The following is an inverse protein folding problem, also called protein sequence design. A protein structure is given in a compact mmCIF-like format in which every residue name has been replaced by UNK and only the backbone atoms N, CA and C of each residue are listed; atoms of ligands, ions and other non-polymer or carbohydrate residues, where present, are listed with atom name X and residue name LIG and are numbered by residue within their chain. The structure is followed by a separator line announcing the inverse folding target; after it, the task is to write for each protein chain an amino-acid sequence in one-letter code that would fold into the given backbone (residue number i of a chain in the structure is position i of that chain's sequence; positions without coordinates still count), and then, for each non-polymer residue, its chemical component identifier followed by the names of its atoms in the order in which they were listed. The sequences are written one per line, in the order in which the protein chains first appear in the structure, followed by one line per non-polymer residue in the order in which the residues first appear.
data_IF_499029401205
#
_entry.id   IF_499029401205
#
_cell.length_a   1.000
_cell.length_b   1.000
_cell.length_c   1.000
_cell.angle_alpha   90.00
_cell.angle_beta   90.00
_cell.angle_gamma   90.00
#
_symmetry.space_group_name_H-M   'P 1'
#
loop_
_entity.id
_entity.type
_entity.pdbx_description
1 polymer ?
#
# COMPACT_ATOMS: atom_id res chain seq x y z
N UNK A 1 20.92 21.05 4.60
CA UNK A 1 20.52 19.52 5.81
C UNK A 1 18.71 18.99 5.22
N UNK A 2 19.79 17.49 4.44
CA UNK A 2 18.55 17.01 3.69
C UNK A 2 17.71 16.44 4.16
N UNK A 3 16.90 17.01 4.05
CA UNK A 3 14.89 16.51 4.99
C UNK A 3 14.84 14.98 4.13
N UNK A 4 15.54 14.27 3.06
CA UNK A 4 15.72 13.23 2.35
C UNK A 4 16.13 12.55 3.38
N UNK A 5 17.34 12.71 3.44
CA UNK A 5 18.47 12.01 4.69
C UNK A 5 17.82 11.74 5.82
N UNK A 6 16.61 12.76 6.63
CA UNK A 6 15.97 12.54 7.89
C UNK A 6 14.82 11.48 7.74
N UNK A 7 14.09 11.70 6.32
CA UNK A 7 13.21 10.96 6.47
C UNK A 7 13.48 9.12 5.93
N UNK A 8 14.57 9.35 5.13
CA UNK A 8 15.50 8.12 5.23
C UNK A 8 15.82 7.43 6.19
N UNK A 9 16.37 7.80 7.66
CA UNK A 9 16.14 7.42 8.90
C UNK A 9 14.69 6.55 9.26
N UNK A 10 13.79 7.03 8.98
CA UNK A 10 12.36 6.75 9.44
C UNK A 10 11.30 6.20 8.15
N UNK A 11 11.89 6.13 7.14
CA UNK A 11 11.57 5.34 5.91
C UNK A 11 10.53 3.88 6.42
N UNK A 12 10.67 3.34 7.83
CA UNK A 12 10.05 2.18 8.04
C UNK A 12 8.83 2.64 8.86
N UNK A 13 8.48 4.06 9.48
CA UNK A 13 7.56 4.83 9.99
C UNK A 13 6.40 5.39 8.75
N UNK A 14 7.22 5.22 7.87
CA UNK A 14 6.04 5.93 6.37
C UNK A 14 6.04 4.68 6.13
N UNK A 15 6.18 3.20 6.09
CA UNK A 15 5.53 2.15 5.92
C UNK A 15 4.20 1.95 6.92
N UNK A 16 2.83 2.73 6.10
CA UNK A 16 1.66 2.49 6.99
C UNK A 16 0.90 1.09 6.50
N UNK A 17 0.49 0.39 7.51
CA UNK A 17 -0.68 -0.97 7.67
C UNK A 17 -2.01 -0.48 6.52
N UNK A 18 -2.17 -1.18 5.68
CA UNK A 18 -2.80 -0.71 4.88
C UNK A 18 -4.62 -1.04 5.84
N UNK A 19 -5.82 -0.21 5.88
CA UNK A 19 -6.57 -0.31 6.51
C UNK A 19 -7.96 0.42 6.06
N UNK A 20 -8.80 0.33 6.09
CA UNK A 20 -10.38 0.58 6.19
C UNK A 20 -11.10 0.38 4.90
N UNK A 21 -11.87 1.20 4.05
CA UNK A 21 -12.73 1.01 3.43
C UNK A 21 -11.84 0.78 1.91
N UNK A 22 -12.16 0.24 0.57
CA UNK A 22 -11.27 -0.22 -0.93
C UNK A 22 -10.57 1.19 -1.13
N UNK A 23 -11.10 2.08 -1.03
CA UNK A 23 -10.21 3.71 -1.23
C UNK A 23 -8.75 3.92 0.03
N UNK A 24 -9.15 3.41 1.11
CA UNK A 24 -8.51 3.91 2.47
C UNK A 24 -7.30 3.28 1.94
N UNK A 25 -7.87 1.96 1.98
CA UNK A 25 -6.69 0.09 1.33
C UNK A 25 -5.62 1.34 0.49
N UNK A 26 -6.31 1.37 -0.45
CA UNK A 26 -5.48 2.02 -1.38
C UNK A 26 -4.74 3.08 -1.30
N UNK A 27 -5.11 3.92 -0.62
CA UNK A 27 -4.05 5.21 -0.34
C UNK A 27 -2.68 4.71 0.72
N UNK A 28 -3.14 3.59 1.56
CA UNK A 28 -2.10 3.47 2.38
C UNK A 28 -1.17 2.26 1.61
N UNK A 29 -1.45 1.23 0.61
CA UNK A 29 -1.04 0.65 -0.30
C UNK A 29 -0.28 1.05 -1.19
N UNK A 30 -0.88 2.04 -2.08
CA UNK A 30 0.32 2.74 -3.15
C UNK A 30 1.53 3.00 -2.48
N UNK A 31 1.49 3.84 -1.69
CA UNK A 31 2.77 4.21 -0.75
C UNK A 31 3.99 3.43 -0.73
N UNK A 32 3.03 2.89 -0.11
CA UNK A 32 4.61 1.48 0.47
C UNK A 32 5.09 0.74 -0.71
N UNK A 33 4.66 0.86 -1.69
CA UNK A 33 5.18 0.34 -3.04
C UNK A 33 6.45 1.23 -3.67
N UNK A 34 5.80 2.63 -3.44
CA UNK A 34 7.08 3.37 -4.17
C UNK A 34 8.25 3.94 -3.02
N UNK A 35 8.03 3.64 -1.72
CA UNK A 35 8.55 2.88 -0.73
C UNK A 35 9.76 2.42 -1.08
N UNK A 36 9.31 0.96 -1.30
CA UNK A 36 10.14 0.00 -1.82
C UNK A 36 10.70 0.13 -3.03
N UNK A 37 10.65 0.60 -4.07
CA UNK A 37 10.92 0.81 -4.74
C UNK A 37 12.31 1.79 -5.07
N UNK A 38 11.65 3.09 -4.07
CA UNK A 38 13.10 4.15 -3.87
C UNK A 38 14.02 3.91 -2.66
N UNK A 39 14.11 2.90 -1.94
CA UNK A 39 14.31 2.31 -1.05
C UNK A 39 16.04 0.75 -1.54
N UNK A 40 15.15 0.63 -2.69
CA UNK A 40 15.48 -0.63 -3.44
C UNK A 40 16.90 0.04 -4.29
N UNK A 41 16.28 1.15 -5.33
CA UNK A 41 16.95 2.06 -6.25
C UNK A 41 18.04 2.66 -5.19
N UNK A 42 17.88 3.55 -4.45
CA UNK A 42 19.08 3.96 -3.35
C UNK A 42 19.70 3.30 -2.93
N UNK A 43 19.96 1.64 -2.88
CA UNK A 43 20.80 0.95 -2.27
C UNK A 43 20.77 0.90 -0.49
N UNK A 44 19.58 1.40 0.09
CA UNK A 44 19.02 1.31 1.46
C UNK A 44 18.17 0.49 2.58
N UNK A 45 16.93 -0.18 1.29
CA UNK A 45 16.79 -1.54 1.57
C UNK A 45 17.58 -2.71 2.27
N UNK A 46 17.16 -2.61 3.54
CA UNK A 46 17.05 -4.06 4.56
C UNK A 46 16.87 -5.26 4.56
N UNK A 47 17.38 -5.92 5.45
CA UNK A 47 16.20 -7.39 5.01
C UNK A 47 14.79 -6.95 6.06
N UNK A 48 15.13 -6.37 6.79
CA UNK A 48 13.80 -6.36 7.95
C UNK A 48 12.74 -5.24 7.38
N UNK A 49 13.54 -4.13 6.41
CA UNK A 49 12.49 -3.32 6.16
C UNK A 49 11.35 -3.91 4.91
N UNK A 50 12.17 -5.04 3.90
CA UNK A 50 12.18 -5.71 3.09
C UNK A 50 10.21 -6.38 3.61
N UNK A 51 10.92 -7.15 4.40
CA UNK A 51 10.23 -8.16 5.10
C UNK A 51 8.83 -7.42 5.86
N UNK A 52 9.01 -6.62 6.44
CA UNK A 52 7.85 -5.46 7.10
C UNK A 52 7.13 -5.20 5.97
N UNK A 53 7.74 -4.40 4.66
CA UNK A 53 6.44 -3.95 3.40
C UNK A 53 5.69 -5.13 2.57
N UNK A 54 6.75 -6.09 2.32
CA UNK A 54 6.22 -7.47 2.28
C UNK A 54 4.90 -8.04 2.93
N UNK A 55 4.86 -7.85 4.33
CA UNK A 55 3.54 -8.16 5.11
C UNK A 55 2.39 -7.34 4.79
N UNK A 56 3.02 -6.40 4.63
CA UNK A 56 1.78 -5.08 4.60
C UNK A 56 1.36 -4.75 3.27
N UNK A 57 2.23 -5.48 2.26
CA UNK A 57 1.92 -5.52 0.77
C UNK A 57 0.81 -6.45 0.92
N UNK A 58 1.37 -7.88 1.03
CA UNK A 58 0.50 -8.84 0.87
C UNK A 58 -0.74 -8.87 1.95
N UNK A 59 -0.53 -8.00 2.90
CA UNK A 59 -2.30 -7.81 3.79
C UNK A 59 -3.11 -6.76 3.48
N UNK A 60 -2.30 -5.71 2.76
CA UNK A 60 -3.09 -5.14 1.75
C UNK A 60 -4.20 -5.43 0.30
N UNK A 61 -3.47 -6.17 -0.07
CA UNK A 61 -3.60 -6.85 -1.21
C UNK A 61 -4.43 -8.17 -0.88
N UNK A 62 -4.75 -8.74 0.19
CA UNK A 62 -5.54 -9.72 0.31
C UNK A 62 -6.72 -8.85 1.25
N UNK A 63 -6.55 -8.18 1.31
CA UNK A 63 -7.53 -6.80 1.74
C UNK A 63 -8.50 -6.19 0.45
N UNK A 64 -7.51 -5.77 -0.76
CA UNK A 64 -8.14 -5.49 -1.39
C UNK A 64 -9.37 -6.22 -2.68
N UNK A 65 -8.46 -7.47 -2.61
CA UNK A 65 -9.53 -8.46 -3.60
C UNK A 65 -10.91 -8.41 -2.55
N UNK A 66 -10.97 -8.51 -1.26
CA UNK A 66 -12.04 -8.09 -0.79
C UNK A 66 -13.01 -7.07 -1.33
N UNK A 67 -12.68 -6.17 -1.52
CA UNK A 67 -13.74 -5.49 -2.66
C UNK A 67 -13.54 -5.38 -4.03
N UNK A 68 -13.02 -6.52 -4.83
CA UNK A 68 -13.49 -6.83 -5.83
C UNK A 68 -14.71 -7.89 -6.43
N UNK A 69 -15.51 -7.11 -7.13
CA UNK A 69 -16.68 -7.39 -7.63
C UNK A 69 -16.33 -8.48 -8.75
N UNK A 70 -17.83 -9.31 -8.91
CA UNK A 70 -17.85 -10.55 -9.68
C UNK A 70 -17.30 -10.68 -11.07
N UNK A 71 -17.73 -9.03 -12.01
CA UNK A 71 -16.93 -8.31 -13.10
C UNK A 71 -15.43 -8.06 -13.16
N UNK A 72 -14.80 -8.04 -12.00
CA UNK A 72 -13.06 -7.66 -12.43
C UNK A 72 -13.62 -6.21 -11.63
N UNK A 73 -14.57 -5.64 -11.63
CA UNK A 73 -14.22 -4.01 -10.61
C UNK A 73 -14.08 -4.00 -9.39
N UNK A 74 -13.54 -2.72 -8.99
CA UNK A 74 -13.33 -2.78 -7.40
C UNK A 74 -14.22 -1.11 -6.92
N UNK A 75 -14.65 -1.56 -6.01
CA UNK A 75 -15.53 -0.35 -5.30
C UNK A 75 -15.26 -0.44 -3.52
N UNK A 76 -15.30 1.15 -3.08
CA UNK A 76 -14.98 1.36 -1.31
C UNK A 76 -15.51 0.03 -0.68
N UNK A 77 -16.79 -0.83 -1.08
CA UNK A 77 -17.49 -1.58 0.02
C UNK A 77 -17.49 -2.91 -0.52
N UNK A 78 -16.88 -2.71 -1.91
CA UNK A 78 -16.98 -4.75 -2.67
C UNK A 78 -18.58 -4.62 -3.03
N UNK A 79 -18.98 -5.69 -2.75
CA UNK A 79 -19.89 -6.17 -3.59
C UNK A 79 -21.55 -5.47 -2.73
N UNK A 80 -20.94 -4.73 -1.42
CA UNK A 80 -22.02 -3.84 -0.90
C UNK A 80 -22.27 -2.87 -1.74
N UNK A 81 -21.30 -2.55 -2.54
CA UNK A 81 -21.98 -0.88 -3.81
C UNK A 81 -22.62 -1.89 -4.91
N UNK A 82 -23.69 -1.39 -5.40
CA UNK A 82 -24.35 -1.68 -6.92
C UNK A 82 -23.47 -1.62 -8.02
N UNK A 83 -22.23 -1.14 -8.09
CA UNK A 83 -20.97 -0.70 -9.10
C UNK A 83 -19.83 -0.95 -8.50
N UNK A 84 -18.66 -1.12 -9.40
CA UNK A 84 -17.62 -0.93 -8.88
C UNK A 84 -16.91 0.87 -9.19
N UNK A 85 -16.29 0.97 -9.41
CA UNK A 85 -15.96 2.59 -8.72
C UNK A 85 -14.77 2.53 -10.23
N UNK A 86 -14.84 3.82 -11.10
CA UNK A 86 -13.80 4.37 -12.10
C UNK A 86 -12.70 4.89 -12.32
N UNK A 87 -12.75 5.39 -11.05
CA UNK A 87 -11.63 6.54 -10.34
C UNK A 87 -10.59 5.76 -9.55
N UNK A 88 -10.45 4.45 -9.73
CA UNK A 88 -9.23 3.53 -9.18
C UNK A 88 -9.58 2.41 -9.99
#
# INVERSE_FOLDING_TARGET
GDLMGRAMKNLDQLLAMPYGCGEQNMVLFAPNIFILNYLQSTGQLTPDIREKATRFLESGYQRELTYKHDDGSYSAFGKSDPSGNTWW
#
